data_IF_608362860851
#
_entry.id   IF_608362860851
#
_cell.length_a   1.000
_cell.length_b   1.000
_cell.length_c   1.000
_cell.angle_alpha   90.00
_cell.angle_beta   90.00
_cell.angle_gamma   90.00
#
_symmetry.space_group_name_H-M   'P 1'
#
loop_
_entity.id
_entity.type
_entity.pdbx_description
1 polymer ?
#
# COMPACT_ATOMS: atom_id res chain seq x y z
N UNK A 1 3.77 -2.43 9.43
CA UNK A 1 4.45 -2.01 7.72
C UNK A 1 4.19 -0.69 7.88
N UNK A 2 5.93 0.32 7.69
CA UNK A 2 5.42 1.20 7.64
C UNK A 2 5.97 2.03 5.62
N UNK A 3 4.85 2.21 5.33
CA UNK A 3 5.12 2.41 3.67
C UNK A 3 5.26 3.61 3.23
N UNK A 4 5.86 4.06 3.93
CA UNK A 4 6.55 5.85 3.83
C UNK A 4 7.84 5.44 3.09
N UNK A 5 8.37 4.61 3.62
CA UNK A 5 9.92 3.91 3.17
C UNK A 5 9.86 3.01 1.72
N UNK A 6 8.81 2.60 1.26
CA UNK A 6 8.74 1.78 0.24
C UNK A 6 8.78 2.12 -0.85
N UNK A 7 9.64 2.00 -1.76
CA UNK A 7 10.40 2.40 -3.09
C UNK A 7 9.60 1.43 -4.23
N UNK A 8 9.99 0.57 -4.40
CA UNK A 8 9.90 -0.25 -5.00
C UNK A 8 8.84 -2.32 -4.43
N UNK A 9 7.51 -2.76 -5.06
CA UNK A 9 7.11 -3.49 -4.82
C UNK A 9 7.34 -4.53 -6.27
N UNK A 10 7.59 -5.83 -6.37
CA UNK A 10 7.93 -6.71 -7.13
C UNK A 10 7.29 -8.14 -6.57
N UNK A 11 6.80 -8.69 -7.89
CA UNK A 11 6.33 -10.25 -7.72
C UNK A 11 6.74 -10.85 -8.90
N UNK A 12 7.77 -11.83 -8.33
CA UNK A 12 7.91 -13.26 -9.33
C UNK A 12 9.46 -13.74 -8.73
N UNK A 13 9.18 -15.15 -8.09
CA UNK A 13 7.98 -16.08 -7.78
C UNK A 13 7.18 -15.36 -6.55
N UNK A 14 7.85 -14.89 -5.93
CA UNK A 14 7.81 -14.13 -4.35
C UNK A 14 7.35 -12.52 -4.45
N UNK A 15 6.71 -12.19 -3.43
CA UNK A 15 6.78 -10.75 -3.18
C UNK A 15 7.65 -10.10 -2.58
N UNK A 16 8.76 -9.15 -3.23
CA UNK A 16 9.65 -8.36 -2.57
C UNK A 16 9.21 -6.97 -2.58
N UNK A 17 9.77 -6.57 -1.86
CA UNK A 17 9.78 -5.01 -1.26
C UNK A 17 10.75 -4.14 -0.94
N UNK A 18 11.47 -3.30 -1.94
CA UNK A 18 12.21 -2.60 -1.51
C UNK A 18 12.21 -1.49 -0.86
N UNK A 19 12.96 -0.82 0.09
CA UNK A 19 12.86 0.15 0.68
C UNK A 19 14.07 1.15 0.29
N UNK A 20 13.45 2.49 0.63
CA UNK A 20 14.14 3.74 -0.35
C UNK A 20 15.29 3.48 0.47
N UNK A 21 15.84 2.88 1.98
CA UNK A 21 17.40 2.21 1.99
C UNK A 21 17.96 1.68 1.26
N UNK A 22 17.47 0.89 0.06
CA UNK A 22 18.17 -0.14 -0.56
C UNK A 22 17.75 -1.60 0.17
N UNK A 23 17.23 -1.81 1.03
CA UNK A 23 16.83 -2.70 1.86
C UNK A 23 15.60 -3.64 1.14
N UNK A 24 16.07 -5.14 0.66
CA UNK A 24 15.10 -5.73 0.18
C UNK A 24 14.29 -6.51 1.10
N UNK A 25 13.38 -6.64 1.51
CA UNK A 25 12.41 -7.85 1.71
C UNK A 25 11.89 -8.89 1.07
N UNK A 26 11.54 -10.30 1.50
CA UNK A 26 10.48 -11.10 0.98
C UNK A 26 9.64 -11.27 2.26
N UNK A 27 8.26 -10.92 1.57
CA UNK A 27 7.09 -11.77 2.03
C UNK A 27 5.86 -12.06 1.99
N UNK A 28 5.17 -12.61 2.81
CA UNK A 28 4.33 -13.95 2.34
C UNK A 28 2.99 -13.45 1.26
N UNK A 29 3.04 -12.31 1.78
CA UNK A 29 1.72 -11.84 1.30
C UNK A 29 2.18 -11.06 -0.09
N UNK A 30 0.42 -11.43 -0.74
CA UNK A 30 0.75 -11.13 -2.63
C UNK A 30 0.77 -9.52 -2.69
N UNK A 31 1.24 -9.19 -3.72
CA UNK A 31 1.27 -7.77 -4.15
C UNK A 31 0.35 -7.43 -3.91
N UNK A 32 -1.25 -7.82 -4.39
CA UNK A 32 -2.34 -6.94 -3.92
C UNK A 32 -2.35 -6.73 -2.32
N UNK A 33 -2.39 -7.67 -2.24
CA UNK A 33 -2.18 -7.66 -0.19
C UNK A 33 -1.50 -6.42 0.48
N UNK A 34 -0.04 -6.28 -0.51
CA UNK A 34 0.93 -5.48 0.14
C UNK A 34 0.01 -4.35 -0.61
N UNK A 35 -0.09 -3.95 -1.55
CA UNK A 35 -0.74 -2.41 -1.89
C UNK A 35 -2.07 -2.23 -1.04
N UNK A 36 -2.97 -3.15 -1.01
CA UNK A 36 -4.46 -2.72 -0.26
C UNK A 36 -3.33 -2.65 1.61
N UNK A 37 -2.23 -2.52 1.72
CA UNK A 37 -2.46 -2.32 3.54
C UNK A 37 -1.52 -0.96 3.49
N UNK A 38 -0.72 -0.66 2.07
CA UNK A 38 -0.29 0.58 1.90
C UNK A 38 -1.06 1.44 2.17
N UNK A 39 -2.31 1.26 0.99
CA UNK A 39 -3.61 2.26 1.25
C UNK A 39 -4.15 2.53 2.20
N UNK A 40 -3.78 1.73 2.77
CA UNK A 40 -5.00 1.65 4.59
C UNK A 40 -3.85 2.07 5.14
N UNK A 41 -2.41 1.69 5.36
CA UNK A 41 -1.43 3.01 6.08
C UNK A 41 -1.71 4.25 5.70
N UNK A 42 -2.02 4.69 4.41
CA UNK A 42 -1.73 6.34 3.95
C UNK A 42 -2.86 6.74 4.67
N UNK A 43 -4.25 6.11 4.29
CA UNK A 43 -5.80 6.66 4.91
C UNK A 43 -5.52 6.55 6.75
N UNK A 44 -4.88 5.73 6.87
CA UNK A 44 -4.75 6.02 8.74
C UNK A 44 -4.20 6.84 9.53
N UNK A 45 -2.85 7.43 8.50
CA UNK A 45 -2.11 8.16 8.45
C UNK A 45 -2.77 10.07 7.95
N UNK A 46 -3.82 9.55 7.30
CA UNK A 46 -4.39 10.77 6.77
C UNK A 46 -3.64 11.70 5.65
N UNK A 47 -2.59 10.80 4.96
CA UNK A 47 -1.62 11.30 3.52
C UNK A 47 -2.54 11.17 2.59
N UNK A 48 -3.77 10.10 2.44
CA UNK A 48 -4.35 10.47 1.15
C UNK A 48 -6.16 10.82 2.16
N UNK A 49 -6.46 11.94 1.55
CA UNK A 49 -7.91 12.59 1.96
C UNK A 49 -8.37 11.42 1.44
N UNK A 50 -9.01 11.23 2.67
CA UNK A 50 -10.69 9.96 1.78
C UNK A 50 -11.66 11.16 1.34
N UNK A 51 -11.96 10.50 0.18
CA UNK A 51 -12.75 10.74 -0.75
C UNK A 51 -14.16 10.38 0.26
N UNK A 52 -14.61 10.90 0.48
CA UNK A 52 -15.99 10.58 0.83
C UNK A 52 -16.81 9.68 -0.16
N UNK A 53 -17.45 8.88 -0.43
CA UNK A 53 -17.70 8.40 -1.26
C UNK A 53 -19.16 9.35 -1.26
N UNK A 54 -19.48 10.27 -1.89
CA UNK A 54 -20.27 10.81 -2.31
C UNK A 54 -21.71 9.69 -2.62
N UNK A 55 -22.50 9.28 -2.08
CA UNK A 55 -23.87 8.63 -2.36
C UNK A 55 -24.45 9.61 -3.39
N UNK A 56 -24.37 9.77 -4.37
CA UNK A 56 -26.14 10.19 -5.03
C UNK A 56 -26.80 10.32 -4.91
N UNK A 57 -27.77 10.50 -4.22
CA UNK A 57 -29.21 10.09 -3.79
C UNK A 57 -29.68 11.65 -4.45
N UNK A 58 -30.10 10.74 -5.30
CA UNK A 58 -30.25 11.04 -6.87
C UNK A 58 -31.95 10.53 -6.31
N UNK A 59 -32.57 11.40 -5.97
CA UNK A 59 -34.41 11.13 -5.77
C UNK A 59 -35.04 11.20 -6.71
#
# INVERSE_FOLDING_TARGET
>A
MNALFIEQIQSFPDTTITLTSSKKIIVQESEIEVVRKIREFYQSIGLIGTKEKQEKNER
#
